data_IF_962428591960
#
_entry.id   IF_962428591960
#
_cell.length_a   1.000
_cell.length_b   1.000
_cell.length_c   1.000
_cell.angle_alpha   90.00
_cell.angle_beta   90.00
_cell.angle_gamma   90.00
#
_symmetry.space_group_name_H-M   'P 1'
#
loop_
_entity.id
_entity.type
_entity.pdbx_description
1 polymer ?
#
# COMPACT_ATOMS: atom_id res chain seq x y z
N UNK A 1 -20.46 -24.11 37.62
CA UNK A 1 -19.28 -23.27 37.36
C UNK A 1 -19.88 -22.44 36.90
N UNK A 2 -20.24 -22.08 35.69
CA UNK A 2 -20.87 -20.95 34.91
C UNK A 2 -22.03 -20.38 35.82
N UNK A 3 -22.75 -20.49 36.28
CA UNK A 3 -23.95 -19.94 37.56
C UNK A 3 -22.99 -18.82 38.59
N UNK A 4 -22.01 -19.08 38.80
CA UNK A 4 -21.28 -18.46 40.19
C UNK A 4 -20.40 -17.67 39.62
N UNK A 5 -20.24 -17.53 38.15
CA UNK A 5 -19.84 -16.22 37.15
C UNK A 5 -20.42 -15.08 37.19
N UNK A 6 -21.33 -15.79 36.58
CA UNK A 6 -22.80 -14.91 36.03
C UNK A 6 -23.74 -13.98 37.46
N UNK A 7 -22.95 -14.07 38.55
CA UNK A 7 -23.39 -13.46 40.14
C UNK A 7 -22.57 -12.33 40.25
N UNK A 8 -21.42 -11.99 39.31
CA UNK A 8 -20.62 -11.16 40.42
C UNK A 8 -20.26 -10.37 39.63
N UNK A 9 -20.29 -8.39 39.91
CA UNK A 9 -19.77 -7.65 39.10
C UNK A 9 -19.20 -7.34 37.85
N UNK A 10 -18.13 -8.27 37.77
CA UNK A 10 -17.36 -8.61 36.58
C UNK A 10 -17.65 -9.68 35.24
N UNK A 11 -19.02 -9.97 35.86
CA UNK A 11 -18.79 -11.43 34.69
C UNK A 11 -19.63 -10.81 33.16
N UNK A 12 -19.79 -9.12 33.13
CA UNK A 12 -19.63 -8.55 31.64
C UNK A 12 -18.42 -8.29 31.04
N UNK A 13 -17.33 -8.13 31.90
CA UNK A 13 -15.96 -8.17 31.93
C UNK A 13 -15.22 -9.26 31.30
N UNK A 14 -15.71 -10.40 31.86
CA UNK A 14 -15.09 -11.83 31.56
C UNK A 14 -15.80 -11.92 30.32
N UNK A 15 -17.14 -12.06 29.82
CA UNK A 15 -18.05 -12.18 28.43
C UNK A 15 -17.41 -10.88 27.47
N UNK A 16 -16.92 -10.07 28.09
CA UNK A 16 -16.57 -8.95 26.64
C UNK A 16 -14.74 -9.33 26.80
N UNK A 17 -13.87 -9.70 27.32
CA UNK A 17 -12.60 -10.39 27.32
C UNK A 17 -12.45 -11.70 26.13
N UNK A 18 -14.11 -12.68 26.45
CA UNK A 18 -14.32 -13.69 25.88
C UNK A 18 -14.62 -13.34 24.67
N UNK A 19 -15.45 -12.61 24.32
CA UNK A 19 -15.56 -12.38 23.13
C UNK A 19 -14.55 -11.51 22.35
N UNK A 20 -14.27 -10.36 22.95
CA UNK A 20 -12.82 -9.68 22.24
C UNK A 20 -11.74 -10.59 21.83
N UNK A 21 -11.30 -11.63 22.86
CA UNK A 21 -9.55 -12.09 22.65
C UNK A 21 -9.81 -12.85 21.34
N UNK A 22 -10.60 -14.06 20.79
CA UNK A 22 -10.65 -14.39 19.54
C UNK A 22 -10.62 -13.53 18.54
N UNK A 23 -11.06 -12.47 18.34
CA UNK A 23 -11.14 -11.30 17.83
C UNK A 23 -9.91 -10.92 17.44
N UNK A 24 -9.11 -10.31 18.56
CA UNK A 24 -8.16 -9.94 18.90
C UNK A 24 -6.82 -10.81 18.44
N UNK A 25 -6.88 -12.77 18.73
CA UNK A 25 -6.33 -13.20 18.14
C UNK A 25 -6.67 -13.48 16.43
N UNK A 26 -7.70 -13.64 15.81
CA UNK A 26 -8.17 -13.21 14.53
C UNK A 26 -7.46 -12.02 13.82
N UNK A 27 -7.71 -11.23 14.38
CA UNK A 27 -6.91 -10.00 13.85
C UNK A 27 -5.21 -9.90 13.80
N UNK A 28 -4.80 -10.67 14.71
CA UNK A 28 -2.78 -11.04 15.01
C UNK A 28 -2.57 -12.20 14.06
N UNK A 29 -3.51 -12.92 13.56
CA UNK A 29 -3.17 -13.85 12.69
C UNK A 29 -2.85 -13.74 10.98
N UNK A 30 -1.91 -13.57 10.38
CA UNK A 30 -1.39 -13.16 9.24
C UNK A 30 -2.24 -14.00 8.12
N UNK A 31 -3.32 -13.49 7.41
CA UNK A 31 -3.77 -14.12 6.21
C UNK A 31 -2.47 -15.05 5.41
N UNK A 32 -2.85 -16.80 5.33
CA UNK A 32 -2.08 -17.12 4.53
C UNK A 32 -2.40 -16.82 2.79
N UNK A 33 -1.53 -15.81 2.29
CA UNK A 33 -1.70 -14.97 1.00
C UNK A 33 -0.29 -15.69 0.32
N UNK A 34 -0.79 -16.55 -1.13
CA UNK A 34 0.31 -17.23 -1.37
C UNK A 34 0.20 -16.18 -2.74
N UNK A 35 1.38 -15.22 -3.02
CA UNK A 35 1.29 -14.72 -4.42
C UNK A 35 2.84 -14.16 -5.15
N UNK A 36 3.27 -14.92 -5.98
CA UNK A 36 4.21 -15.08 -6.65
C UNK A 36 3.78 -13.15 -7.45
N UNK A 37 4.26 -12.43 -6.59
CA UNK A 37 4.91 -11.55 -7.20
C UNK A 37 6.62 -11.30 -7.78
N UNK A 38 6.35 -11.05 -8.87
CA UNK A 38 7.86 -11.39 -9.86
C UNK A 38 8.26 -9.58 -10.36
N UNK A 39 8.14 -8.65 -9.63
CA UNK A 39 8.66 -7.52 -10.27
C UNK A 39 9.92 -6.92 -11.14
N UNK A 40 10.84 -7.99 -11.17
CA UNK A 40 11.88 -7.89 -12.20
C UNK A 40 11.80 -8.69 -13.76
N UNK A 41 9.91 -8.68 -13.87
CA UNK A 41 9.12 -9.13 -14.91
C UNK A 41 9.38 -7.71 -15.66
N UNK A 42 9.03 -6.42 -15.41
CA UNK A 42 9.01 -5.58 -15.19
C UNK A 42 10.35 -4.98 -15.97
N UNK A 43 9.30 -4.51 -17.57
CA UNK A 43 10.50 -4.25 -18.54
C UNK A 43 11.15 -3.12 -18.47
N UNK A 44 12.61 -3.60 -18.92
CA UNK A 44 13.12 -2.55 -18.93
C UNK A 44 13.61 -1.23 -20.28
N UNK A 45 12.89 -1.48 -21.03
CA UNK A 45 12.10 -0.68 -22.16
C UNK A 45 10.81 -0.69 -22.20
N UNK A 46 10.46 0.91 -22.43
CA UNK A 46 8.90 1.41 -22.53
C UNK A 46 9.07 2.55 -23.47
N UNK A 47 8.46 1.71 -24.77
CA UNK A 47 8.55 3.23 -25.33
C UNK A 47 10.03 3.18 -25.89
N UNK A 48 10.43 4.43 -26.19
CA UNK A 48 11.44 5.29 -25.92
C UNK A 48 12.00 5.75 -24.90
N UNK A 49 11.95 5.10 -23.75
CA UNK A 49 12.27 5.34 -22.20
C UNK A 49 13.07 3.71 -22.21
N UNK A 50 14.33 4.10 -21.76
CA UNK A 50 15.31 2.83 -20.99
C UNK A 50 15.18 3.22 -19.51
N UNK A 51 15.04 1.85 -18.96
CA UNK A 51 14.96 1.54 -17.23
C UNK A 51 16.26 1.40 -16.89
N UNK A 52 16.72 1.16 -15.37
CA UNK A 52 17.58 1.00 -15.09
C UNK A 52 17.52 0.94 -13.41
N UNK A 53 17.34 -0.30 -12.75
CA UNK A 53 17.43 -0.65 -11.76
C UNK A 53 18.34 -0.12 -10.65
N UNK A 54 17.83 0.51 -9.44
CA UNK A 54 18.19 1.28 -8.43
C UNK A 54 18.38 0.36 -7.18
N UNK A 55 19.78 0.05 -7.42
CA UNK A 55 19.96 -0.69 -5.37
C UNK A 55 19.51 -0.01 -4.54
N UNK A 56 18.39 -0.94 -3.81
CA UNK A 56 18.04 -0.02 -2.42
C UNK A 56 19.33 -1.12 -1.36
N UNK A 57 19.71 -0.07 -0.60
CA UNK A 57 20.38 -0.63 0.74
C UNK A 57 19.46 -1.55 1.50
N UNK A 58 20.63 -2.42 1.93
CA UNK A 58 20.06 -3.92 2.95
C UNK A 58 19.41 -3.31 4.38
N UNK A 59 19.55 -1.89 4.50
CA UNK A 59 19.23 -1.33 5.78
C UNK A 59 18.06 -0.76 5.56
N UNK A 60 17.78 0.17 4.65
CA UNK A 60 16.27 0.27 3.67
C UNK A 60 15.21 -0.26 3.52
N UNK A 61 15.80 -1.05 2.84
CA UNK A 61 15.40 -2.71 2.49
C UNK A 61 14.68 -3.27 3.63
N UNK A 62 15.33 -3.32 4.84
CA UNK A 62 15.26 -4.55 6.28
C UNK A 62 14.24 -3.62 7.06
N UNK A 63 14.45 -1.75 6.53
CA UNK A 63 13.55 -1.09 7.63
C UNK A 63 12.42 -1.03 6.98
N UNK A 64 12.18 -0.93 6.16
CA UNK A 64 10.64 -1.06 5.18
C UNK A 64 10.16 -2.36 5.14
N UNK A 65 11.20 -3.41 5.31
CA UNK A 65 10.50 -4.60 5.56
C UNK A 65 9.55 -5.00 4.65
N UNK A 66 9.39 -4.70 3.35
CA UNK A 66 8.77 -5.42 1.90
C UNK A 66 8.48 -6.33 1.34
N UNK A 67 7.61 -7.26 1.28
CA UNK A 67 7.37 -8.28 0.76
C UNK A 67 8.44 -8.54 -1.15
N UNK A 68 7.93 -7.56 -1.79
CA UNK A 68 8.76 -7.43 -2.61
C UNK A 68 8.97 -5.40 -2.84
N UNK A 69 10.31 -4.93 -3.47
CA UNK A 69 10.60 -3.60 -3.68
C UNK A 69 11.16 -3.71 -5.03
N UNK A 70 10.45 -2.78 -5.80
CA UNK A 70 11.58 -1.88 -7.21
C UNK A 70 11.39 -0.61 -6.91
N UNK A 71 12.81 -0.42 -7.11
CA UNK A 71 13.14 1.34 -7.35
C UNK A 71 13.91 1.06 -8.96
N UNK A 72 13.55 1.80 -9.43
CA UNK A 72 13.70 2.09 -11.05
C UNK A 72 13.87 3.37 -11.22
N UNK A 73 14.75 3.86 -12.27
CA UNK A 73 14.41 5.34 -13.03
C UNK A 73 14.40 4.83 -14.41
N UNK A 74 13.70 5.56 -15.08
CA UNK A 74 13.37 5.63 -16.60
C UNK A 74 14.15 6.56 -17.27
N UNK A 75 14.69 6.86 -18.86
CA UNK A 75 15.16 7.97 -19.19
C UNK A 75 15.04 8.14 -20.32
N UNK A 76 14.58 8.73 -21.46
CA UNK A 76 14.46 9.18 -22.79
C UNK A 76 15.14 9.55 -23.42
N UNK A 77 15.16 9.91 -24.81
CA UNK A 77 16.30 10.15 -25.78
C UNK A 77 16.00 11.72 -25.28
N UNK A 78 14.79 12.51 -25.16
CA UNK A 78 14.87 13.73 -24.13
C UNK A 78 15.78 14.55 -22.91
N UNK A 79 16.45 13.32 -22.32
CA UNK A 79 17.00 13.44 -21.26
C UNK A 79 15.75 13.72 -20.20
N UNK A 80 14.36 13.55 -19.98
CA UNK A 80 13.71 13.61 -19.20
C UNK A 80 13.81 12.08 -18.26
N UNK A 81 13.13 12.22 -16.89
CA UNK A 81 13.50 11.05 -16.17
C UNK A 81 12.70 10.86 -15.03
N UNK A 82 12.24 9.24 -15.34
CA UNK A 82 10.98 9.01 -14.62
C UNK A 82 11.72 8.10 -13.24
N UNK A 83 11.51 8.37 -11.88
CA UNK A 83 11.49 7.21 -10.42
C UNK A 83 10.29 6.29 -10.29
N UNK A 84 10.57 5.15 -10.73
CA UNK A 84 9.41 4.34 -10.20
C UNK A 84 9.92 3.79 -9.11
N UNK A 85 8.84 3.34 -8.64
CA UNK A 85 8.56 2.59 -7.01
C UNK A 85 7.85 2.21 -7.05
N UNK A 86 7.88 0.53 -6.47
CA UNK A 86 6.56 -0.31 -6.61
C UNK A 86 7.03 -1.10 -5.24
N UNK A 87 6.45 -0.84 -4.33
CA UNK A 87 6.36 -1.51 -2.68
C UNK A 87 4.72 -2.85 -2.73
N UNK A 88 5.66 -4.00 -2.68
CA UNK A 88 4.35 -4.75 -2.45
C UNK A 88 4.61 -5.42 -1.11
N UNK A 89 3.39 -5.29 -0.25
CA UNK A 89 3.37 -5.79 1.10
C UNK A 89 2.00 -6.71 1.16
N UNK A 90 1.89 -8.19 1.96
CA UNK A 90 1.40 -8.96 1.88
C UNK A 90 1.26 -9.32 3.28
N UNK A 91 2.12 -9.25 3.94
CA UNK A 91 2.61 -10.21 5.31
C UNK A 91 2.83 -8.71 6.34
N UNK A 92 3.35 -8.19 6.05
CA UNK A 92 3.90 -6.69 6.70
C UNK A 92 2.98 -5.43 6.72
N UNK A 93 2.08 -5.03 7.42
CA UNK A 93 1.08 -3.93 7.48
C UNK A 93 1.88 -2.91 7.96
N UNK A 94 2.99 -2.65 8.09
CA UNK A 94 3.18 -1.41 8.89
C UNK A 94 3.90 -0.34 7.82
N UNK A 95 4.45 -1.00 6.85
CA UNK A 95 5.18 -0.58 6.06
C UNK A 95 4.36 0.38 4.59
N UNK A 96 3.06 0.52 4.70
CA UNK A 96 2.28 1.00 4.15
C UNK A 96 1.69 2.42 5.00
N UNK A 97 2.57 3.67 4.51
CA UNK A 97 2.84 5.18 4.88
C UNK A 97 2.08 5.92 3.66
N UNK A 98 1.35 7.11 3.91
CA UNK A 98 1.25 7.53 2.33
C UNK A 98 2.53 8.40 1.89
N UNK A 99 3.11 8.68 0.83
CA UNK A 99 4.05 9.02 0.15
C UNK A 99 4.04 10.30 0.76
N UNK A 100 3.26 11.41 1.27
CA UNK A 100 3.24 12.19 1.54
C UNK A 100 4.41 12.78 2.89
N UNK A 101 3.88 11.41 3.97
CA UNK A 101 4.61 12.17 4.45
C UNK A 101 6.54 11.46 4.67
N UNK A 102 6.84 10.86 3.68
CA UNK A 102 8.05 10.96 3.18
C UNK A 102 8.60 12.01 2.47
N UNK A 103 7.62 12.93 2.01
CA UNK A 103 8.26 13.84 1.04
C UNK A 103 8.26 15.07 2.40
N UNK A 104 7.26 15.11 2.97
CA UNK A 104 7.23 16.26 4.22
C UNK A 104 8.32 15.92 4.63
N UNK A 105 8.89 14.58 5.53
CA UNK A 105 9.85 14.54 6.35
C UNK A 105 11.33 14.46 5.93
N UNK A 106 11.66 14.52 4.20
CA UNK A 106 12.44 15.08 3.61
C UNK A 106 12.83 16.26 3.41
N UNK A 107 11.55 17.47 3.76
CA UNK A 107 12.01 19.02 3.77
C UNK A 107 11.28 19.20 2.61
N UNK A 108 10.54 18.75 1.84
CA UNK A 108 9.53 18.89 0.55
C UNK A 108 8.80 20.11 0.86
N UNK A 109 8.51 20.91 -0.22
CA UNK A 109 6.79 21.69 0.21
C UNK A 109 5.98 21.14 -0.76
N UNK A 110 4.83 20.95 -0.43
CA UNK A 110 3.70 20.53 -1.16
C UNK A 110 3.39 22.07 -1.65
N UNK A 111 2.97 22.15 -3.08
CA UNK A 111 2.65 22.87 -3.81
C UNK A 111 0.87 22.82 -4.04
N UNK A 112 0.88 21.91 -4.68
CA UNK A 112 -0.26 21.34 -5.21
C UNK A 112 -0.97 19.95 -5.08
N UNK A 113 -2.24 19.38 -4.85
CA UNK A 113 -2.06 18.20 -4.75
C UNK A 113 -3.63 17.77 -5.11
N UNK A 114 -3.60 17.08 -6.42
CA UNK A 114 -5.39 16.65 -6.62
C UNK A 114 -5.46 15.55 -6.91
N UNK A 115 -6.82 15.14 -7.11
CA UNK A 115 -6.90 13.50 -8.06
C UNK A 115 -6.87 13.70 -9.06
N UNK A 116 -6.59 12.61 -9.96
CA UNK A 116 -6.58 12.86 -11.33
C UNK A 116 -6.55 11.31 -12.07
N UNK A 117 -7.99 11.50 -13.30
CA UNK A 117 -8.51 10.56 -13.71
C UNK A 117 -6.80 10.01 -15.11
N UNK A 118 -6.62 9.47 -14.99
CA UNK A 118 -5.21 8.65 -16.31
C UNK A 118 -6.49 7.39 -16.88
N UNK A 119 -6.20 7.77 -18.36
CA UNK A 119 -6.93 6.36 -19.25
C UNK A 119 -5.61 5.99 -19.26
N UNK A 120 -5.43 4.48 -18.96
CA UNK A 120 -4.21 3.43 -19.58
C UNK A 120 -4.57 2.40 -20.66
N UNK A 121 -5.34 3.04 -21.07
CA UNK A 121 -6.22 1.80 -22.12
C UNK A 121 -6.43 0.53 -21.37
N UNK A 122 -7.47 -0.53 -22.44
CA UNK A 122 -7.69 -1.76 -22.21
C UNK A 122 -8.99 -1.91 -21.86
N UNK A 123 -8.93 -2.79 -20.64
CA UNK A 123 -10.14 -3.50 -19.66
C UNK A 123 -10.53 -3.25 -18.44
N UNK A 124 -11.36 -3.64 -17.88
CA UNK A 124 -11.88 -2.84 -16.66
C UNK A 124 -11.34 -4.24 -15.87
N UNK A 125 -11.00 -3.76 -14.39
CA UNK A 125 -10.92 -2.68 -13.99
C UNK A 125 -9.62 -1.02 -14.35
N UNK A 126 -8.72 -1.63 -14.73
CA UNK A 126 -7.74 -1.32 -15.63
C UNK A 126 -7.69 -0.54 -16.11
N UNK A 127 -8.58 0.27 -17.30
CA UNK A 127 -8.77 0.76 -18.24
C UNK A 127 -8.69 2.62 -17.77
N UNK A 128 -9.00 2.65 -16.08
CA UNK A 128 -9.38 3.90 -16.00
C UNK A 128 -8.23 4.20 -14.67
N UNK A 129 -7.51 4.58 -14.30
CA UNK A 129 -7.21 5.00 -13.06
C UNK A 129 -7.27 6.32 -12.41
N UNK A 130 -7.68 6.10 -11.32
CA UNK A 130 -7.37 7.45 -10.42
C UNK A 130 -6.37 7.59 -9.77
N UNK A 131 -5.36 8.52 -9.99
CA UNK A 131 -4.16 8.76 -9.20
C UNK A 131 -3.84 10.06 -8.52
N UNK A 132 -3.40 9.85 -7.05
CA UNK A 132 -3.01 11.32 -6.39
C UNK A 132 -1.48 12.04 -7.21
N UNK A 133 -1.72 13.05 -7.58
CA UNK A 133 -0.93 14.04 -8.39
C UNK A 133 -0.43 15.14 -7.27
N UNK A 134 0.89 15.12 -6.86
CA UNK A 134 1.49 15.91 -6.07
C UNK A 134 2.47 16.33 -6.80
N UNK A 135 2.23 17.89 -6.70
CA UNK A 135 3.40 18.89 -7.06
C UNK A 135 4.32 19.41 -5.98
N UNK A 136 5.56 18.77 -5.75
CA UNK A 136 6.64 19.24 -4.49
C UNK A 136 8.08 19.83 -4.98
N UNK A 137 8.21 20.80 -4.70
CA UNK A 137 9.52 21.38 -4.27
C UNK A 137 10.64 21.14 -3.24
N UNK A 138 11.93 20.79 -3.46
CA UNK A 138 12.61 20.62 -2.82
C UNK A 138 13.92 21.10 -3.32
N UNK A 139 14.59 22.21 -2.84
CA UNK A 139 15.85 22.95 -2.95
C UNK A 139 15.81 23.17 -4.30
N UNK A 140 16.39 22.67 -5.49
CA UNK A 140 16.46 23.15 -6.51
C UNK A 140 15.80 21.96 -7.25
N UNK A 141 14.82 20.87 -7.44
CA UNK A 141 14.39 20.16 -7.75
C UNK A 141 13.04 20.23 -7.79
N UNK A 142 11.57 20.26 -8.77
CA UNK A 142 10.46 20.76 -9.29
C UNK A 142 10.03 19.69 -9.66
N UNK A 143 9.30 18.43 -9.10
CA UNK A 143 8.89 17.28 -9.34
C UNK A 143 7.52 17.19 -9.41
N UNK A 144 7.03 16.18 -10.02
CA UNK A 144 5.49 15.66 -9.53
C UNK A 144 5.49 13.88 -9.53
N UNK A 145 4.79 13.81 -8.62
CA UNK A 145 4.69 12.33 -8.06
C UNK A 145 2.98 11.82 -8.23
N UNK A 146 3.11 11.13 -8.77
CA UNK A 146 1.84 10.68 -9.02
C UNK A 146 2.08 8.95 -8.47
N UNK A 147 1.13 8.57 -7.49
CA UNK A 147 0.51 7.30 -7.17
C UNK A 147 -1.03 7.20 -6.52
N UNK A 148 -0.97 5.84 -6.60
CA UNK A 148 -1.72 5.45 -5.80
C UNK A 148 -1.69 3.54 -5.66
N UNK A 149 -2.53 3.17 -5.01
CA UNK A 149 -2.79 2.00 -4.39
C UNK A 149 -4.11 0.77 -4.89
N UNK A 150 -3.22 -0.81 -4.71
CA UNK A 150 -3.93 -1.76 -5.68
C UNK A 150 -3.99 -2.65 -4.69
N UNK A 151 -5.03 -3.38 -4.55
CA UNK A 151 -5.13 -4.44 -3.72
C UNK A 151 -6.63 -5.44 -4.51
N UNK A 152 -5.80 -6.29 -4.92
CA UNK A 152 -6.78 -7.31 -5.99
C UNK A 152 -7.35 -6.31 -6.73
N UNK A 153 -8.14 -6.48 -7.16
CA UNK A 153 -9.31 -5.83 -8.25
C UNK A 153 -9.59 -4.19 -7.85
N UNK A 154 -9.21 -4.00 -6.86
CA UNK A 154 -9.70 -2.33 -6.20
C UNK A 154 -8.19 -1.06 -6.50
N UNK A 155 -8.50 -0.47 -7.39
CA UNK A 155 -7.35 0.90 -7.29
C UNK A 155 -8.06 2.24 -7.11
N UNK A 156 -7.21 2.89 -6.30
CA UNK A 156 -7.78 4.10 -5.56
C UNK A 156 -6.43 4.89 -5.01
N UNK A 157 -6.83 6.25 -5.60
CA UNK A 157 -5.58 7.44 -4.82
C UNK A 157 -5.70 7.37 -3.39
N UNK A 158 -7.06 7.46 -2.70
CA UNK A 158 -7.08 7.61 -1.51
C UNK A 158 -6.65 6.54 -0.25
N UNK A 159 -5.29 6.63 0.37
CA UNK A 159 -5.00 5.92 1.27
C UNK A 159 -5.69 4.99 2.44
N UNK A 160 -6.63 6.30 3.12
CA UNK A 160 -7.93 5.87 3.63
C UNK A 160 -9.23 4.82 3.73
N UNK A 161 -9.15 5.22 2.20
CA UNK A 161 -10.08 4.10 1.38
C UNK A 161 -9.53 2.61 0.87
N UNK A 162 -8.27 2.90 0.73
CA UNK A 162 -7.78 1.37 0.69
C UNK A 162 -7.18 0.57 1.57
N UNK A 163 -6.94 1.23 3.53
CA UNK A 163 -7.27 1.03 4.42
C UNK A 163 -8.49 0.63 4.89
N UNK A 164 -9.62 0.85 4.61
CA UNK A 164 -10.94 0.70 5.26
C UNK A 164 -11.41 -0.71 4.23
N UNK A 165 -11.30 -0.82 3.08
CA UNK A 165 -11.80 -1.86 2.17
C UNK A 165 -10.98 -2.91 2.33
N UNK A 166 -9.38 -2.94 2.45
CA UNK A 166 -8.65 -3.76 3.07
C UNK A 166 -9.34 -4.64 4.46
N UNK A 167 -9.84 -4.07 5.71
CA UNK A 167 -10.42 -4.14 6.78
C UNK A 167 -11.59 -4.67 6.38
N UNK A 168 -12.12 -4.01 5.69
CA UNK A 168 -13.80 -4.84 5.22
C UNK A 168 -13.89 -6.32 4.55
N UNK A 169 -12.40 -6.35 3.55
CA UNK A 169 -12.35 -7.73 3.01
C UNK A 169 -12.02 -8.50 3.95
N UNK A 170 -10.91 -8.48 4.41
CA UNK A 170 -10.45 -9.52 5.75
C UNK A 170 -11.71 -9.93 6.75
N UNK A 171 -12.84 -9.03 6.54
CA UNK A 171 -13.85 -9.51 7.40
C UNK A 171 -14.82 -10.41 6.91
N UNK A 172 -15.13 -9.83 5.64
CA UNK A 172 -16.02 -10.49 4.63
C UNK A 172 -15.34 -11.93 4.22
N UNK A 173 -14.54 -12.18 3.51
CA UNK A 173 -13.59 -13.17 2.75
C UNK A 173 -14.26 -14.36 4.29
N UNK A 174 -13.36 -14.00 5.46
CA UNK A 174 -13.94 -15.34 6.29
C UNK A 174 -15.54 -15.61 6.40
N UNK A 175 -16.25 -14.84 6.18
CA UNK A 175 -17.62 -15.41 6.08
C UNK A 175 -18.24 -16.29 4.65
N UNK A 176 -17.02 -16.39 3.67
CA UNK A 176 -17.17 -17.50 2.90
C UNK A 176 -16.55 -18.83 2.54
N UNK A 177 -15.96 -18.64 4.08
CA UNK A 177 -15.02 -20.04 4.19
C UNK A 177 -16.12 -21.00 4.75
N UNK A 178 -17.14 -22.05 4.68
CA UNK A 178 -17.69 -22.86 5.43
C UNK A 178 -18.56 -23.39 4.19
#
# INVERSE_FOLDING_TARGET
MMQKILGQPYWQIVVLLVVLLPIVIMMALPPKVNHNFNLARMPLQIGDWSGQDIKISERDYNMLSPDDLLMRQYINSNGESILLYIVVSVENREAFHPPELCYDGAGSQLFEEKTEGIDMGGDKPFAKINVHLMHIKMDNRDELVLNWYMAGTMVTANFYLHQLNFVLKQIIQETKSY
#
